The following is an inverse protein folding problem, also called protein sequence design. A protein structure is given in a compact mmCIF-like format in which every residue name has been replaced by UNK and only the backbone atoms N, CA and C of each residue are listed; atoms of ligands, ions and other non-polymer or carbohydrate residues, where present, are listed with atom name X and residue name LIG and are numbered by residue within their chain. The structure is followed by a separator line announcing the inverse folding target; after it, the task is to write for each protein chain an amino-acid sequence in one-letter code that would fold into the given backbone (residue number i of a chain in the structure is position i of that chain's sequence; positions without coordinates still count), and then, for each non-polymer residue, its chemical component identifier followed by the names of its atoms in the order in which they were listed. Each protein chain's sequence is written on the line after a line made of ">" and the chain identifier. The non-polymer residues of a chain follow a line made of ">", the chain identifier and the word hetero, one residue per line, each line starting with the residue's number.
data_IF_758263771916
#
_entry.id   IF_758263771916
#
_cell.length_a   1.000
_cell.length_b   1.000
_cell.length_c   1.000
_cell.angle_alpha   90.00
_cell.angle_beta   90.00
_cell.angle_gamma   90.00
#
_symmetry.space_group_name_H-M   'P 1'
#
loop_
_entity.id
_entity.type
_entity.pdbx_description
1 polymer ?
#
# COMPACT_ATOMS: atom_id res chain seq x y z
N UNK A 1 -48.11 19.64 78.42
CA UNK A 1 -48.14 19.44 77.12
C UNK A 1 -47.18 18.17 76.80
N UNK A 2 -47.91 17.69 76.27
CA UNK A 2 -46.78 16.33 75.44
C UNK A 2 -46.45 16.09 74.10
N UNK A 3 -45.42 15.90 74.09
CA UNK A 3 -45.16 15.69 72.33
C UNK A 3 -45.28 14.22 72.19
N UNK A 4 -46.00 14.59 71.23
CA UNK A 4 -46.26 13.53 70.35
C UNK A 4 -45.33 13.38 69.00
N UNK A 5 -44.60 12.09 69.00
CA UNK A 5 -43.43 11.81 67.80
C UNK A 5 -44.02 11.01 66.79
N UNK A 6 -44.19 11.53 65.89
CA UNK A 6 -44.45 10.54 64.55
C UNK A 6 -44.06 9.32 64.47
N UNK A 7 -45.13 8.53 63.64
CA UNK A 7 -44.82 6.91 62.98
C UNK A 7 -44.17 7.14 62.22
N UNK A 8 -43.00 6.22 61.79
CA UNK A 8 -42.07 5.95 60.23
C UNK A 8 -43.26 5.41 59.72
N UNK A 9 -43.31 5.99 58.43
CA UNK A 9 -44.04 5.30 57.27
C UNK A 9 -43.36 4.38 56.71
N UNK A 10 -43.70 3.08 55.90
CA UNK A 10 -42.92 1.87 55.58
C UNK A 10 -42.75 2.62 53.76
N UNK A 11 -41.20 2.36 53.83
CA UNK A 11 -41.08 2.25 52.14
C UNK A 11 -41.36 1.22 51.70
N UNK A 12 -41.84 1.21 50.01
CA UNK A 12 -42.30 -0.08 49.35
C UNK A 12 -40.87 -1.00 49.41
N UNK A 13 -41.64 -2.19 48.50
CA UNK A 13 -40.72 -3.31 48.76
C UNK A 13 -40.11 -2.93 47.06
N UNK A 14 -38.66 -3.26 46.68
CA UNK A 14 -38.27 -2.90 45.78
C UNK A 14 -38.35 -4.38 45.04
N UNK A 15 -39.17 -4.13 43.80
CA UNK A 15 -39.40 -5.34 42.63
C UNK A 15 -37.93 -5.96 42.33
N UNK A 16 -37.79 -7.27 42.36
CA UNK A 16 -36.73 -7.36 41.70
C UNK A 16 -36.44 -8.13 40.13
N UNK A 17 -35.50 -7.62 40.05
CA UNK A 17 -35.26 -7.52 38.63
C UNK A 17 -35.11 -8.67 37.87
N UNK A 18 -35.89 -8.53 37.25
CA UNK A 18 -36.24 -10.42 36.44
C UNK A 18 -34.69 -10.48 35.62
N UNK A 19 -33.93 -11.15 36.45
CA UNK A 19 -32.68 -11.93 35.89
C UNK A 19 -32.65 -12.67 34.31
N UNK A 20 -31.90 -12.12 33.40
CA UNK A 20 -31.96 -12.47 32.16
C UNK A 20 -31.85 -14.19 32.03
N UNK A 21 -32.56 -14.53 31.17
CA UNK A 21 -32.07 -16.37 31.30
C UNK A 21 -31.24 -16.76 30.37
N UNK A 22 -30.73 -17.86 31.05
CA UNK A 22 -29.04 -18.33 30.50
C UNK A 22 -28.90 -18.52 29.25
N UNK A 23 -29.93 -18.91 28.42
CA UNK A 23 -30.19 -19.12 27.11
C UNK A 23 -30.24 -17.80 26.41
N UNK A 24 -30.76 -16.58 26.64
CA UNK A 24 -30.52 -15.29 26.46
C UNK A 24 -29.15 -14.75 26.62
N UNK A 25 -28.12 -14.81 27.78
CA UNK A 25 -27.34 -14.64 27.98
C UNK A 25 -26.13 -15.15 26.85
N UNK A 26 -25.96 -16.79 26.87
CA UNK A 26 -25.31 -17.08 25.66
C UNK A 26 -25.64 -17.02 24.06
N UNK A 27 -26.96 -16.46 23.90
CA UNK A 27 -27.19 -15.50 22.57
C UNK A 27 -26.86 -14.25 22.49
N UNK A 28 -26.45 -13.65 23.48
CA UNK A 28 -25.93 -12.06 23.90
C UNK A 28 -24.30 -12.49 23.70
N UNK A 29 -24.09 -13.64 24.09
CA UNK A 29 -22.34 -13.89 24.04
C UNK A 29 -21.46 -14.25 22.73
N UNK A 30 -22.84 -14.81 22.53
CA UNK A 30 -22.34 -15.45 21.08
C UNK A 30 -22.85 -14.29 19.92
N UNK A 31 -23.55 -13.29 19.97
CA UNK A 31 -23.47 -12.21 18.89
C UNK A 31 -22.50 -11.54 19.29
N UNK A 32 -22.32 -10.90 20.86
CA UNK A 32 -21.11 -10.52 20.85
C UNK A 32 -19.94 -10.53 20.45
N UNK A 33 -19.51 -12.25 20.42
CA UNK A 33 -18.38 -12.72 19.82
C UNK A 33 -18.08 -12.63 18.09
N UNK A 34 -19.31 -12.91 17.65
CA UNK A 34 -19.37 -12.82 16.38
C UNK A 34 -18.90 -11.44 15.60
N UNK A 35 -19.84 -10.43 16.38
CA UNK A 35 -19.47 -8.79 16.05
C UNK A 35 -17.66 -8.71 16.16
N UNK A 36 -17.32 -9.41 17.34
CA UNK A 36 -15.61 -9.01 17.46
C UNK A 36 -15.27 -9.39 16.53
N UNK A 37 -15.46 -10.75 16.11
CA UNK A 37 -14.20 -11.69 15.30
C UNK A 37 -14.53 -10.63 13.76
N UNK A 38 -16.27 -10.67 13.60
CA UNK A 38 -16.36 -9.87 12.15
C UNK A 38 -15.49 -8.51 12.18
N UNK A 39 -15.62 -7.63 13.03
CA UNK A 39 -14.72 -6.30 13.16
C UNK A 39 -13.39 -6.54 13.92
N UNK A 40 -12.91 -7.71 13.90
CA UNK A 40 -11.60 -8.05 13.98
C UNK A 40 -10.46 -8.59 12.69
N UNK A 41 -11.49 -9.23 12.36
CA UNK A 41 -11.10 -9.23 10.80
C UNK A 41 -11.24 -8.73 9.90
N UNK A 42 -11.83 -7.76 10.08
CA UNK A 42 -12.16 -6.87 9.09
C UNK A 42 -11.29 -5.09 9.32
N UNK A 43 -10.56 -5.43 10.30
CA UNK A 43 -9.35 -4.58 11.00
C UNK A 43 -7.94 -5.13 10.61
N UNK A 44 -7.85 -6.27 10.91
CA UNK A 44 -6.46 -6.80 10.29
C UNK A 44 -6.63 -6.97 8.50
N UNK A 45 -7.89 -6.73 7.78
CA UNK A 45 -8.11 -7.12 6.21
C UNK A 45 -7.91 -5.66 5.84
N UNK A 46 -7.80 -4.64 6.06
CA UNK A 46 -7.47 -3.53 5.91
C UNK A 46 -6.82 -3.69 4.75
N UNK A 47 -7.24 -3.19 3.39
CA UNK A 47 -6.84 -3.00 2.52
C UNK A 47 -5.69 -2.15 2.75
N UNK A 48 -4.51 -1.76 2.07
CA UNK A 48 -3.59 -0.65 2.68
C UNK A 48 -4.49 0.68 1.36
N UNK A 49 -5.19 1.58 2.18
CA UNK A 49 -5.33 2.70 1.44
C UNK A 49 -5.04 3.43 0.65
N UNK A 50 -3.53 3.63 0.87
CA UNK A 50 -2.37 4.71 0.82
C UNK A 50 -1.89 4.15 -0.13
N UNK A 51 -2.34 2.82 -0.99
CA UNK A 51 -1.57 2.54 -2.36
C UNK A 51 -2.51 3.25 -3.29
N UNK A 52 -2.17 3.93 -4.30
CA UNK A 52 -3.37 4.14 -5.19
C UNK A 52 -3.04 2.94 -6.17
N UNK A 53 -4.64 2.39 -6.74
CA UNK A 53 -4.97 1.57 -7.42
C UNK A 53 -3.80 1.70 -9.02
N UNK A 54 -2.88 0.37 -8.59
CA UNK A 54 -2.49 -0.33 -9.56
C UNK A 54 -2.41 -1.68 -10.03
N UNK A 55 -2.02 -2.25 -12.25
CA UNK A 55 -1.69 -3.92 -11.71
C UNK A 55 -0.41 -4.03 -12.69
N UNK A 56 -0.07 -4.63 -12.45
CA UNK A 56 1.33 -5.35 -13.24
C UNK A 56 0.59 -6.11 -14.36
N UNK A 57 0.77 -5.93 -15.45
CA UNK A 57 0.49 -5.99 -16.90
C UNK A 57 1.37 -6.91 -17.32
N UNK A 58 2.48 -6.43 -17.27
CA UNK A 58 3.57 -7.77 -17.92
C UNK A 58 4.80 -7.47 -17.02
N UNK A 59 5.85 -8.37 -17.21
CA UNK A 59 6.68 -8.45 -16.71
C UNK A 59 8.12 -9.25 -17.20
N UNK A 60 8.91 -8.73 -17.66
CA UNK A 60 10.22 -9.64 -18.73
C UNK A 60 11.24 -9.58 -17.90
N UNK A 61 12.06 -10.32 -17.27
CA UNK A 61 12.95 -10.68 -16.76
C UNK A 61 12.99 -9.33 -15.13
N UNK A 62 13.67 -8.48 -15.44
CA UNK A 62 13.68 -7.09 -14.30
C UNK A 62 12.94 -6.38 -14.22
N UNK A 63 12.37 -6.13 -15.72
CA UNK A 63 11.72 -5.25 -16.13
C UNK A 63 10.08 -5.95 -16.17
N UNK A 64 9.58 -4.77 -14.98
CA UNK A 64 8.09 -4.84 -14.98
C UNK A 64 7.46 -3.58 -15.30
N UNK A 65 6.01 -3.86 -16.34
CA UNK A 65 5.37 -2.62 -16.71
C UNK A 65 4.09 -2.68 -16.05
N UNK A 66 3.80 -1.60 -15.47
CA UNK A 66 2.75 -1.49 -14.66
C UNK A 66 1.88 -0.71 -15.01
N UNK A 67 0.36 -0.19 -14.86
CA UNK A 67 -0.88 0.42 -15.40
C UNK A 67 -1.23 0.98 -14.14
N UNK A 68 -1.77 2.05 -13.84
CA UNK A 68 -2.77 2.87 -13.16
C UNK A 68 -3.83 3.25 -13.63
N UNK A 69 -5.21 3.33 -13.02
CA UNK A 69 -6.38 3.93 -13.87
C UNK A 69 -5.92 5.77 -14.38
N UNK A 70 -6.87 5.82 -15.70
CA UNK A 70 -6.70 6.81 -16.01
C UNK A 70 -7.09 8.63 -15.53
N UNK A 71 -7.86 8.23 -14.57
CA UNK A 71 -8.05 9.00 -13.59
C UNK A 71 -6.85 9.24 -12.44
N UNK A 72 -5.98 8.64 -12.28
CA UNK A 72 -4.47 8.57 -11.35
C UNK A 72 -4.25 10.14 -11.31
N UNK A 73 -3.61 10.33 -10.40
CA UNK A 73 -2.96 12.33 -10.49
C UNK A 73 -1.66 11.77 -10.27
N UNK A 74 -0.71 12.90 -10.96
CA UNK A 74 0.95 12.94 -10.37
C UNK A 74 1.08 12.60 -9.27
N UNK A 75 0.39 13.10 -8.52
CA UNK A 75 0.63 12.96 -6.81
C UNK A 75 0.65 11.49 -6.71
N UNK A 76 -0.61 10.38 -7.27
CA UNK A 76 -0.98 9.02 -7.03
C UNK A 76 0.17 8.60 -8.07
N UNK A 77 0.68 9.19 -8.60
CA UNK A 77 1.78 8.12 -9.44
C UNK A 77 2.83 8.33 -8.40
N UNK A 78 3.32 9.57 -8.00
CA UNK A 78 4.62 9.53 -6.78
C UNK A 78 4.27 8.84 -5.93
N UNK A 79 3.21 8.83 -4.77
CA UNK A 79 2.59 8.04 -3.53
C UNK A 79 2.93 6.55 -4.27
N UNK A 80 2.94 6.04 -5.34
CA UNK A 80 3.19 4.38 -5.88
C UNK A 80 4.91 4.34 -5.87
N UNK A 81 5.24 5.10 -6.50
CA UNK A 81 6.94 5.44 -6.63
C UNK A 81 7.74 4.88 -5.24
N UNK A 82 7.12 6.49 -4.50
CA UNK A 82 7.51 5.88 -2.65
C UNK A 82 7.12 5.09 -2.20
N UNK A 83 6.18 4.16 -2.87
CA UNK A 83 5.37 2.87 -2.20
C UNK A 83 6.86 1.79 -2.63
N UNK A 84 6.79 1.48 -3.91
CA UNK A 84 8.19 1.25 -4.31
C UNK A 84 9.36 1.06 -3.67
N UNK A 85 9.82 2.27 -3.43
CA UNK A 85 10.82 2.64 -2.35
C UNK A 85 10.47 1.99 -0.74
N UNK A 86 9.53 2.29 -0.36
CA UNK A 86 9.55 1.70 0.98
C UNK A 86 9.83 0.52 0.95
N UNK A 87 9.11 -0.27 -0.12
CA UNK A 87 8.78 -2.07 -0.28
C UNK A 87 10.35 -2.44 -0.33
N UNK A 88 11.44 -1.29 -0.93
CA UNK A 88 12.81 -1.61 -1.52
C UNK A 88 13.33 -1.37 -0.34
N UNK A 89 13.25 -0.66 0.49
CA UNK A 89 14.39 -0.32 1.53
C UNK A 89 13.79 -1.24 2.87
N UNK A 90 12.57 -1.16 3.26
CA UNK A 90 12.25 -2.23 4.29
C UNK A 90 12.42 -3.26 4.22
N UNK A 91 11.51 -4.00 3.22
CA UNK A 91 11.75 -5.61 3.34
C UNK A 91 12.14 -6.44 2.19
N UNK A 92 12.68 -5.31 1.06
CA UNK A 92 13.39 -6.35 -0.29
C UNK A 92 12.46 -7.03 -0.90
N UNK A 93 11.21 -7.62 -0.56
CA UNK A 93 10.47 -8.30 -1.23
C UNK A 93 9.06 -7.86 -2.09
N UNK A 94 9.27 -7.69 -3.08
CA UNK A 94 8.06 -7.31 -4.20
C UNK A 94 7.21 -8.25 -4.57
N UNK A 95 6.91 -8.98 -3.26
CA UNK A 95 5.67 -10.24 -3.88
C UNK A 95 4.39 -9.43 -3.16
N UNK A 96 4.76 -8.75 -2.20
CA UNK A 96 3.29 -8.07 -1.59
C UNK A 96 2.64 -6.84 -2.90
N UNK A 97 3.64 -6.53 -3.78
CA UNK A 97 3.60 -5.69 -5.03
C UNK A 97 3.09 -6.04 -6.28
N UNK A 98 2.87 -7.50 -6.05
CA UNK A 98 2.46 -8.43 -7.21
C UNK A 98 3.57 -8.71 -8.62
N UNK A 99 4.45 -8.54 -7.97
CA UNK A 99 5.68 -8.34 -8.77
C UNK A 99 6.89 -9.49 -8.49
N UNK A 100 6.58 -10.70 -9.44
CA UNK A 100 7.55 -11.68 -9.57
C UNK A 100 8.83 -11.61 -9.43
N UNK A 101 9.30 -12.71 -8.58
CA UNK A 101 10.82 -12.66 -8.60
C UNK A 101 11.58 -12.24 -10.03
N UNK A 102 12.39 -11.20 -9.53
CA UNK A 102 13.40 -10.33 -11.07
C UNK A 102 14.15 -11.15 -11.09
N UNK A 103 15.36 -11.75 -9.93
CA UNK A 103 16.45 -12.81 -9.96
C UNK A 103 16.24 -14.10 -9.43
N UNK A 104 15.44 -14.64 -9.41
CA UNK A 104 15.27 -16.38 -9.84
C UNK A 104 16.73 -17.00 -9.23
N UNK A 105 17.04 -17.57 -8.25
CA UNK A 105 18.04 -18.29 -7.90
C UNK A 105 19.17 -17.29 -7.82
N UNK A 106 19.11 -16.55 -7.43
CA UNK A 106 20.66 -15.54 -7.18
C UNK A 106 20.29 -15.45 -5.66
N UNK A 107 21.90 -16.06 -5.03
CA UNK A 107 22.35 -16.14 -3.39
C UNK A 107 21.85 -14.74 -2.80
N UNK A 108 21.95 -13.89 -3.31
CA UNK A 108 21.78 -12.55 -3.09
C UNK A 108 20.56 -12.05 -2.98
N UNK A 109 19.50 -12.58 -3.29
CA UNK A 109 18.13 -12.16 -3.59
C UNK A 109 17.24 -12.42 -4.62
N UNK A 110 15.98 -12.33 -4.23
CA UNK A 110 15.02 -12.66 -5.48
C UNK A 110 14.84 -11.05 -6.34
N UNK A 111 15.25 -9.85 -5.60
CA UNK A 111 14.77 -8.37 -5.99
C UNK A 111 16.02 -7.87 -6.21
N UNK A 112 17.14 -8.40 -6.73
CA UNK A 112 18.65 -7.50 -6.43
C UNK A 112 18.23 -6.54 -7.35
N UNK A 113 17.78 -6.81 -8.88
CA UNK A 113 17.53 -6.08 -9.97
C UNK A 113 15.51 -6.02 -10.25
N UNK A 114 15.52 -4.72 -10.38
CA UNK A 114 13.88 -4.13 -10.05
C UNK A 114 13.61 -3.16 -10.59
N UNK A 115 13.28 -2.93 -12.17
CA UNK A 115 12.81 -1.78 -12.91
C UNK A 115 11.30 -1.81 -13.02
N UNK A 116 10.66 -0.94 -12.53
CA UNK A 116 9.16 -0.81 -12.64
C UNK A 116 8.80 0.60 -13.57
N UNK A 117 7.70 0.21 -14.91
CA UNK A 117 7.66 1.24 -15.34
C UNK A 117 5.95 1.28 -15.31
N UNK A 118 5.71 2.62 -15.19
CA UNK A 118 3.94 3.23 -14.99
C UNK A 118 3.61 3.85 -15.53
N UNK A 119 2.38 2.96 -16.40
CA UNK A 119 1.51 4.25 -17.65
C UNK A 119 0.35 4.71 -17.19
N UNK A 120 -0.26 5.32 -18.42
CA UNK A 120 -1.86 5.18 -17.65
C UNK A 120 -2.69 4.42 -18.49
N UNK A 121 -2.09 3.84 -20.11
CA UNK A 121 -2.30 3.35 -20.75
C UNK A 121 -2.40 1.46 -20.59
N UNK A 122 -2.90 1.12 -20.32
CA UNK A 122 -2.45 -0.25 -20.37
C UNK A 122 -2.21 -1.40 -21.31
N UNK A 123 -2.69 -0.87 -22.64
CA UNK A 123 -1.77 -1.27 -23.75
C UNK A 123 -0.25 -0.89 -24.03
N UNK A 124 0.63 -0.42 -22.84
CA UNK A 124 1.74 -0.12 -22.88
C UNK A 124 2.65 -0.75 -21.86
N UNK A 125 1.58 -1.73 -20.72
CA UNK A 125 1.74 -2.41 -20.21
C UNK A 125 1.83 -4.14 -20.58
N UNK A 126 1.21 -4.19 -21.73
CA UNK A 126 0.77 -5.28 -22.46
C UNK A 126 2.59 -6.07 -22.59
N UNK A 127 2.56 -7.69 -22.41
CA UNK A 127 3.76 -7.97 -22.62
C UNK A 127 4.44 -8.11 -24.17
N UNK A 128 3.73 -7.75 -25.38
CA UNK A 128 3.56 -7.74 -26.51
C UNK A 128 4.55 -6.60 -27.17
N UNK A 129 3.81 -5.71 -26.20
CA UNK A 129 4.50 -3.97 -26.33
C UNK A 129 5.83 -4.16 -25.42
N UNK A 130 5.81 -4.65 -23.93
CA UNK A 130 7.29 -4.63 -23.80
C UNK A 130 8.52 -5.35 -24.32
N UNK A 131 8.09 -6.41 -25.42
CA UNK A 131 8.75 -7.36 -25.58
C UNK A 131 9.51 -6.41 -26.99
N UNK A 132 9.31 -5.56 -27.85
CA UNK A 132 8.76 -5.01 -28.65
C UNK A 132 9.96 -4.02 -27.99
N UNK A 133 9.71 -3.22 -27.44
CA UNK A 133 10.33 -2.42 -26.39
C UNK A 133 11.69 -3.02 -26.51
N UNK A 134 11.86 -4.20 -25.80
CA UNK A 134 13.57 -5.16 -24.93
C UNK A 134 13.70 -4.94 -26.22
N UNK A 135 13.37 -5.22 -27.63
CA UNK A 135 13.51 -5.77 -29.09
C UNK A 135 14.57 -4.57 -29.28
N UNK A 136 14.26 -3.11 -28.83
CA UNK A 136 14.70 -2.38 -29.34
C UNK A 136 13.97 -1.46 -31.03
N UNK A 137 12.84 -2.25 -30.93
CA UNK A 137 11.80 -1.56 -32.13
C UNK A 137 11.76 0.12 -32.15
N UNK A 138 12.22 0.89 -32.97
CA UNK A 138 12.73 2.47 -33.01
C UNK A 138 11.18 2.97 -32.39
N UNK A 139 10.07 2.35 -33.39
CA UNK A 139 9.09 2.97 -33.00
C UNK A 139 8.50 3.32 -31.44
N UNK A 140 8.51 1.76 -31.39
CA UNK A 140 8.02 1.14 -29.97
C UNK A 140 8.82 2.31 -28.38
N UNK A 141 10.03 2.20 -28.60
CA UNK A 141 10.89 2.65 -27.82
C UNK A 141 10.30 4.37 -27.29
N UNK A 142 10.30 5.22 -29.09
CA UNK A 142 9.92 6.48 -28.71
C UNK A 142 9.18 6.38 -28.30
N UNK A 143 7.55 5.97 -27.88
CA UNK A 143 6.73 6.24 -27.97
C UNK A 143 6.35 5.59 -25.97
N UNK A 144 7.01 4.50 -26.16
CA UNK A 144 6.94 3.80 -24.81
C UNK A 144 7.67 4.65 -23.73
N UNK A 145 8.99 5.25 -23.72
CA UNK A 145 9.46 6.57 -23.54
C UNK A 145 8.48 7.97 -22.89
N UNK A 146 7.67 8.05 -24.11
CA UNK A 146 6.64 9.12 -24.09
C UNK A 146 5.80 8.94 -23.09
N UNK A 147 4.93 7.40 -23.37
CA UNK A 147 3.58 7.40 -22.59
C UNK A 147 4.23 6.72 -20.97
N UNK A 148 5.61 7.08 -20.62
CA UNK A 148 5.83 6.31 -19.52
C UNK A 148 5.69 8.05 -18.20
N UNK A 149 4.85 7.91 -17.63
CA UNK A 149 4.29 8.39 -16.44
C UNK A 149 5.43 8.51 -14.89
N UNK A 150 5.62 7.20 -14.80
CA UNK A 150 6.73 7.37 -13.76
C UNK A 150 7.52 5.76 -13.88
N UNK A 151 8.25 6.32 -13.06
CA UNK A 151 8.98 4.38 -12.95
C UNK A 151 9.96 4.69 -11.44
N UNK A 152 10.29 3.08 -11.30
CA UNK A 152 11.11 2.90 -9.86
C UNK A 152 12.37 1.88 -10.31
N UNK A 153 13.41 2.52 -10.47
CA UNK A 153 14.62 1.31 -10.35
C UNK A 153 15.49 0.51 -9.04
N UNK A 154 15.37 -0.11 -8.70
CA UNK A 154 16.31 -0.79 -8.00
C UNK A 154 17.61 -1.44 -8.78
N UNK A 155 19.12 -0.95 -8.44
CA UNK A 155 19.95 -1.81 -9.33
C UNK A 155 20.98 -2.13 -8.09
N UNK A 156 20.69 -3.45 -7.44
CA UNK A 156 22.19 -3.93 -6.52
C UNK A 156 21.65 -2.78 -5.11
N UNK A 157 22.20 -2.11 -4.82
CA UNK A 157 22.07 -1.03 -3.50
C UNK A 157 21.39 0.41 -4.42
N UNK A 158 21.71 0.39 -5.51
CA UNK A 158 21.25 1.62 -5.88
C UNK A 158 19.82 1.60 -6.29
N UNK A 159 18.96 2.80 -5.69
CA UNK A 159 17.31 3.22 -6.03
C UNK A 159 17.53 4.39 -6.59
N UNK A 160 16.43 4.57 -7.86
CA UNK A 160 16.08 5.48 -8.67
C UNK A 160 15.13 5.81 -8.78
N UNK A 161 14.08 6.66 -8.50
CA UNK A 161 12.37 7.08 -8.71
C UNK A 161 11.83 8.68 -9.12
N UNK A 162 11.09 8.24 -9.93
CA UNK A 162 11.00 9.39 -10.72
C UNK A 162 9.62 9.86 -11.39
N UNK A 163 8.59 10.80 -11.95
CA UNK A 163 7.70 11.19 -12.91
C UNK A 163 8.20 11.59 -13.86
N UNK A 164 8.22 10.90 -15.26
CA UNK A 164 8.09 10.74 -16.49
C UNK A 164 9.06 9.77 -17.31
N UNK A 165 9.50 9.68 -17.86
CA UNK A 165 10.50 8.65 -18.62
C UNK A 165 11.41 8.54 -17.84
N UNK A 166 12.17 7.44 -17.86
CA UNK A 166 13.53 6.95 -17.05
C UNK A 166 14.90 7.70 -17.84
N UNK A 167 15.52 8.69 -16.96
CA UNK A 167 16.83 9.32 -17.52
C UNK A 167 17.58 8.13 -17.91
N UNK A 168 18.09 8.37 -19.36
CA UNK A 168 19.08 7.48 -19.76
C UNK A 168 20.91 7.88 -18.72
N UNK A 169 21.66 6.86 -18.37
CA UNK A 169 22.52 6.96 -17.88
C UNK A 169 23.65 7.91 -18.61
N UNK A 170 23.93 8.93 -18.30
CA UNK A 170 24.89 9.78 -18.83
C UNK A 170 24.41 10.70 -19.54
N UNK A 171 23.22 10.94 -19.87
CA UNK A 171 22.41 11.51 -20.41
C UNK A 171 21.41 13.09 -19.59
N UNK A 172 21.64 14.12 -20.24
CA UNK A 172 20.69 15.27 -19.05
C UNK A 172 19.21 14.66 -19.24
N UNK A 173 18.59 14.97 -17.90
CA UNK A 173 17.78 14.54 -17.50
C UNK A 173 16.50 15.72 -18.50
N UNK A 174 15.75 14.75 -19.30
CA UNK A 174 14.41 15.43 -19.90
C UNK A 174 14.07 16.61 -19.36
N UNK A 175 13.63 17.61 -19.63
CA UNK A 175 12.59 18.51 -19.16
C UNK A 175 11.17 18.03 -18.61
N UNK A 176 10.91 16.69 -19.09
CA UNK A 176 9.47 16.00 -18.79
C UNK A 176 9.27 15.20 -17.55
N UNK A 177 10.72 14.67 -16.78
CA UNK A 177 11.50 14.16 -16.12
C UNK A 177 11.51 14.55 -14.75
N UNK A 178 10.85 14.48 -14.13
CA UNK A 178 11.08 14.53 -12.41
C UNK A 178 11.74 13.70 -11.23
N UNK A 179 13.16 14.01 -11.06
CA UNK A 179 13.37 12.71 -10.06
C UNK A 179 12.93 13.06 -8.58
N UNK A 180 12.29 12.19 -7.88
CA UNK A 180 12.06 12.26 -6.44
C UNK A 180 12.78 11.69 -5.63
N UNK A 181 13.99 10.58 -5.76
CA UNK A 181 14.81 10.20 -5.00
C UNK A 181 15.87 9.52 -6.20
N UNK A 182 17.06 9.69 -5.40
CA UNK A 182 18.04 9.21 -6.33
C UNK A 182 19.35 8.82 -4.74
N UNK A 183 19.93 7.82 -4.67
CA UNK A 183 20.38 7.38 -3.55
C UNK A 183 21.04 5.59 -3.39
N UNK A 184 21.55 5.43 -2.10
CA UNK A 184 21.51 3.93 -2.20
C UNK A 184 20.67 3.56 -0.77
N UNK A 185 20.03 2.58 -0.75
CA UNK A 185 19.35 1.58 -0.09
C UNK A 185 19.47 1.99 1.39
N UNK A 186 20.70 1.92 1.53
CA UNK A 186 21.14 2.26 2.78
C UNK A 186 21.53 3.81 3.54
N UNK A 187 21.36 4.81 2.95
CA UNK A 187 21.29 6.42 2.99
C UNK A 187 19.73 6.66 4.38
N UNK A 188 20.16 7.20 5.32
CA UNK A 188 19.23 7.81 6.23
C UNK A 188 17.56 8.02 5.24
N UNK A 189 16.67 7.39 5.21
CA UNK A 189 15.18 7.31 4.71
C UNK A 189 14.91 8.84 5.26
N UNK A 190 14.51 10.00 4.89
CA UNK A 190 13.97 11.49 5.04
C UNK A 190 12.78 11.30 5.37
N UNK A 191 12.58 11.48 6.78
CA UNK A 191 11.56 11.39 7.83
C UNK A 191 10.20 11.49 7.04
N UNK A 192 9.87 12.11 5.87
CA UNK A 192 8.57 11.91 5.36
C UNK A 192 8.14 10.94 5.19
N UNK A 193 9.07 9.34 5.28
CA UNK A 193 8.60 7.96 5.18
C UNK A 193 8.53 7.25 7.02
N UNK A 194 8.81 7.83 7.56
CA UNK A 194 8.30 7.53 9.11
C UNK A 194 6.70 7.44 9.30
N UNK A 195 5.87 8.50 8.74
CA UNK A 195 4.70 8.54 9.90
C UNK A 195 3.69 8.15 8.96
N UNK A 196 3.42 7.18 9.05
CA UNK A 196 2.19 6.56 8.84
C UNK A 196 1.83 5.17 10.18
N UNK A 197 1.86 5.45 10.76
CA UNK A 197 1.75 4.21 12.06
C UNK A 197 0.51 5.29 12.57
N UNK A 198 -1.02 4.60 12.36
CA UNK A 198 -2.52 5.35 13.19
C UNK A 198 -2.02 4.29 14.30
N UNK A 199 -1.43 5.42 15.51
CA UNK A 199 -1.42 5.27 17.04
C UNK A 199 -2.75 6.41 17.46
N UNK A 200 -4.19 5.72 17.22
CA UNK A 200 -5.65 6.17 17.27
C UNK A 200 -5.22 5.93 18.87
N UNK A 201 -4.63 6.65 19.77
CA UNK A 201 -5.24 6.54 21.54
C UNK A 201 -6.53 6.04 21.87
N UNK A 202 -6.81 5.48 22.51
CA UNK A 202 -7.82 5.10 23.11
C UNK A 202 -8.19 6.41 23.69
N UNK A 203 -9.46 7.02 23.67
CA UNK A 203 -10.76 7.68 24.74
C UNK A 203 -11.42 6.80 24.86
#
# INVERSE_FOLDING_TARGET
>A
MQQQDPTPTPTPPSKPKKRLDTVVKLALGVVAMSFTLIWGGMYLTRPDRTIPPYSVGSQVGHIVAAHVPHDTTDLGVETLVKRFRKVGRQTHHFAKMKIQPTTPGDPNGWYRKVVVYVFVNDGWAEPDVLNKFLAGDPTTVKNYEKEMRGYYRLQDQEEEGGLGPIPKAGAEVSDATRILFKGLITDPVPAELEYEDFSISPM
#
